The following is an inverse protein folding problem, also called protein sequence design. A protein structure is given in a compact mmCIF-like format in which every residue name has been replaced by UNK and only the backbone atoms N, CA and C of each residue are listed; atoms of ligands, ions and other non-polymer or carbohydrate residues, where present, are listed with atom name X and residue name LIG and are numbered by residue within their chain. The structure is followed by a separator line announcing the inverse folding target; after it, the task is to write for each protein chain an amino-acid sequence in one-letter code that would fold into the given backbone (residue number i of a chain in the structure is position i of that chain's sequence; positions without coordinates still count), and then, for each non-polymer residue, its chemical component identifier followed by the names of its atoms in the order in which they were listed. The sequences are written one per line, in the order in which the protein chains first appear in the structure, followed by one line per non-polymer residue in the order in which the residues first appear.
data_IF_989683482237
#
_entry.id   IF_989683482237
#
_cell.length_a   1.000
_cell.length_b   1.000
_cell.length_c   1.000
_cell.angle_alpha   90.00
_cell.angle_beta   90.00
_cell.angle_gamma   90.00
#
_symmetry.space_group_name_H-M   'P 1'
#
loop_
_entity.id
_entity.type
_entity.pdbx_description
1 polymer ?
#
# COMPACT_ATOMS: atom_id res chain seq x y z
N UNK A 1 -1.41 -18.30 -6.33
CA UNK A 1 -0.44 -18.53 -6.92
C UNK A 1 0.25 -19.56 -7.59
N UNK A 2 -1.15 -20.88 -7.86
CA UNK A 2 -0.52 -21.96 -8.70
C UNK A 2 -0.25 -21.43 -10.09
N UNK A 3 -0.79 -20.55 -10.64
CA UNK A 3 -0.99 -19.89 -11.95
C UNK A 3 0.09 -18.93 -12.45
N UNK A 4 1.11 -18.09 -11.72
CA UNK A 4 1.60 -16.91 -11.50
C UNK A 4 2.90 -17.49 -11.93
N UNK A 5 3.32 -16.95 -13.29
CA UNK A 5 5.01 -17.62 -13.35
C UNK A 5 5.88 -16.32 -12.97
N UNK A 6 5.36 -15.36 -12.82
CA UNK A 6 6.23 -14.03 -12.33
C UNK A 6 6.11 -13.58 -10.92
N UNK A 7 7.40 -13.03 -10.20
CA UNK A 7 7.19 -12.87 -8.64
C UNK A 7 6.00 -11.83 -8.75
N UNK A 8 5.16 -12.14 -7.23
CA UNK A 8 4.40 -10.52 -6.99
C UNK A 8 5.02 -10.15 -5.48
N UNK A 9 4.96 -8.96 -5.75
CA UNK A 9 5.43 -7.94 -4.84
C UNK A 9 3.95 -7.14 -4.10
N UNK A 10 3.76 -7.52 -2.64
CA UNK A 10 2.43 -7.14 -2.11
C UNK A 10 3.29 -5.61 -0.85
N UNK A 11 2.97 -4.72 -0.99
CA UNK A 11 3.15 -3.32 0.53
C UNK A 11 1.83 -3.63 1.01
N UNK A 12 2.14 -2.71 2.39
CA UNK A 12 0.61 -2.45 2.93
C UNK A 12 1.56 -0.91 3.04
N UNK A 13 0.83 0.14 2.74
CA UNK A 13 1.27 1.70 3.13
C UNK A 13 0.55 1.94 4.03
N UNK A 14 1.40 2.24 5.18
CA UNK A 14 0.96 2.43 6.30
C UNK A 14 1.23 4.09 7.15
N UNK A 15 1.88 4.72 6.33
CA UNK A 15 2.45 5.64 6.52
C UNK A 15 1.47 7.05 6.45
N UNK A 16 1.02 7.77 7.94
CA UNK A 16 -0.28 8.60 8.16
C UNK A 16 0.78 10.22 7.89
N UNK A 17 0.64 10.48 6.64
CA UNK A 17 0.81 12.31 6.23
C UNK A 17 0.61 12.98 7.03
N UNK A 18 1.27 14.39 7.04
CA UNK A 18 1.15 15.52 7.38
C UNK A 18 -0.39 16.09 6.86
N UNK A 19 -1.10 15.49 5.58
CA UNK A 19 -1.98 15.90 4.77
C UNK A 19 -2.75 14.41 4.00
N UNK A 20 -4.21 13.97 4.38
CA UNK A 20 -4.81 12.68 4.14
C UNK A 20 -5.95 13.26 2.71
N UNK A 21 -6.20 12.69 1.96
CA UNK A 21 -7.86 12.61 1.45
C UNK A 21 -8.79 12.95 2.30
N UNK A 22 -8.98 12.27 3.95
CA UNK A 22 -10.10 12.82 4.40
C UNK A 22 -9.78 13.92 4.74
N UNK A 23 -9.15 14.90 4.69
CA UNK A 23 -9.07 16.32 5.00
C UNK A 23 -9.80 17.17 3.90
N UNK A 24 -9.82 16.55 2.50
CA UNK A 24 -10.78 16.86 1.51
C UNK A 24 -12.62 17.19 1.69
N UNK A 25 -13.16 15.92 2.36
CA UNK A 25 -14.07 15.63 2.74
C UNK A 25 -14.45 16.88 4.29
N UNK A 26 -13.82 17.54 4.69
CA UNK A 26 -14.00 18.45 6.06
C UNK A 26 -13.87 17.62 7.04
N UNK A 27 -13.13 16.17 7.35
CA UNK A 27 -12.89 15.60 8.30
C UNK A 27 -11.42 15.70 8.80
N UNK A 28 -11.11 16.39 9.72
CA UNK A 28 -10.10 16.93 10.78
C UNK A 28 -9.87 16.05 11.62
N UNK A 29 -10.54 14.90 11.72
CA UNK A 29 -9.72 14.03 12.66
C UNK A 29 -9.03 12.92 12.23
N UNK A 30 -7.78 12.59 12.96
CA UNK A 30 -7.32 11.45 12.72
C UNK A 30 -7.68 10.18 12.57
N UNK A 31 -8.11 9.46 11.60
CA UNK A 31 -8.69 8.27 11.08
C UNK A 31 -7.57 7.23 10.70
N UNK A 32 -6.12 7.31 10.98
CA UNK A 32 -5.51 6.32 10.20
C UNK A 32 -5.15 6.46 8.71
N UNK A 33 -4.41 5.95 8.54
CA UNK A 33 -3.97 5.67 6.38
C UNK A 33 -5.34 5.62 5.68
N UNK A 34 -5.74 6.70 5.48
CA UNK A 34 -7.46 6.91 4.16
C UNK A 34 -6.63 6.14 3.13
N UNK A 35 -7.75 5.50 2.48
CA UNK A 35 -7.49 5.27 0.72
C UNK A 35 -7.07 6.65 0.05
N UNK A 36 -6.27 6.15 -0.99
CA UNK A 36 -5.87 7.12 -1.59
C UNK A 36 -4.19 8.11 -1.36
N UNK A 37 -4.29 7.91 0.38
CA UNK A 37 -3.31 8.85 0.92
C UNK A 37 -2.08 7.86 0.17
N UNK A 38 -1.60 7.14 0.02
CA UNK A 38 -0.50 7.07 -0.75
C UNK A 38 -0.15 7.78 -2.29
N UNK A 39 -0.98 8.09 -2.88
CA UNK A 39 -0.96 8.90 -4.14
C UNK A 39 -0.41 9.98 -3.50
N UNK A 40 -0.50 11.01 -2.90
CA UNK A 40 0.38 11.85 -2.32
C UNK A 40 1.96 11.71 -2.25
N UNK A 41 2.65 10.79 -2.24
CA UNK A 41 3.98 10.06 -2.35
C UNK A 41 4.17 9.53 -3.83
N UNK A 42 3.66 10.16 -4.14
CA UNK A 42 3.66 8.76 -5.85
C UNK A 42 3.62 10.16 -6.94
N UNK A 43 2.40 11.65 -6.15
CA UNK A 43 2.35 12.69 -7.22
C UNK A 43 1.95 13.67 -6.70
N UNK A 44 2.69 14.48 -7.40
CA UNK A 44 1.74 16.13 -6.67
C UNK A 44 0.56 16.52 -7.26
N UNK A 45 0.03 16.86 -6.32
CA UNK A 45 -1.81 16.78 -6.52
C UNK A 45 -1.94 18.37 -5.88
N UNK A 46 -1.69 19.19 -6.66
CA UNK A 46 -2.07 21.20 -5.81
C UNK A 46 -3.23 21.43 -6.37
N UNK A 47 -4.33 20.65 -6.69
CA UNK A 47 -5.64 20.57 -7.03
C UNK A 47 -6.49 20.57 -6.07
N UNK A 48 -6.02 19.22 -4.96
CA UNK A 48 -6.98 18.82 -3.97
C UNK A 48 -6.37 19.19 -2.35
N UNK A 49 -4.63 19.69 -3.19
CA UNK A 49 -3.68 19.84 -1.66
C UNK A 49 -3.08 21.24 -1.95
N UNK A 50 -3.50 22.61 -2.65
CA UNK A 50 -2.94 23.72 -2.72
C UNK A 50 -1.49 24.40 -2.03
N UNK A 51 -1.91 24.36 -0.69
CA UNK A 51 -0.73 24.69 0.60
C UNK A 51 -0.54 23.78 1.63
N UNK A 52 -0.43 22.23 0.66
CA UNK A 52 0.74 21.15 1.15
C UNK A 52 1.85 21.68 1.33
N UNK A 53 2.75 21.92 2.76
CA UNK A 53 4.18 21.76 2.55
C UNK A 53 4.19 20.36 3.53
N UNK A 54 5.01 19.57 2.22
CA UNK A 54 5.57 18.43 3.32
C UNK A 54 6.70 18.68 4.31
N UNK A 55 6.13 17.54 5.23
CA UNK A 55 7.63 17.54 6.24
C UNK A 55 8.74 16.78 5.70
N UNK A 56 9.88 16.50 6.54
CA UNK A 56 10.70 15.77 6.38
C UNK A 56 10.43 14.33 6.38
N UNK A 57 9.78 13.87 6.94
CA UNK A 57 9.35 12.59 7.40
C UNK A 57 8.35 12.07 5.65
N UNK A 58 7.36 13.05 5.16
CA UNK A 58 7.14 13.15 4.10
C UNK A 58 7.58 12.89 2.39
N UNK A 59 8.31 13.89 2.56
CA UNK A 59 9.01 13.76 1.76
C UNK A 59 10.42 12.55 1.24
N UNK A 60 10.87 11.87 2.64
CA UNK A 60 11.49 10.45 3.06
C UNK A 60 10.64 9.45 2.17
N UNK A 61 9.11 9.86 2.42
CA UNK A 61 8.51 8.61 2.47
C UNK A 61 8.04 8.69 0.43
N UNK A 62 7.90 9.86 0.22
CA UNK A 62 7.74 10.22 -1.42
C UNK A 62 9.17 9.46 -2.52
N UNK A 63 10.24 10.01 -1.62
CA UNK A 63 11.35 8.97 -2.03
C UNK A 63 11.49 7.42 -2.39
N UNK A 64 11.09 7.08 -0.85
CA UNK A 64 11.06 5.94 -0.86
C UNK A 64 9.98 5.01 -1.94
N UNK A 65 8.70 5.63 -2.22
CA UNK A 65 7.66 5.09 -2.92
C UNK A 65 7.63 5.39 -4.42
N UNK A 66 8.83 6.31 -4.47
CA UNK A 66 9.28 6.58 -6.10
C UNK A 66 10.04 5.66 -6.55
N UNK A 67 11.16 5.44 -5.54
CA UNK A 67 12.30 4.72 -5.93
C UNK A 67 11.99 3.11 -6.24
N UNK A 68 10.73 2.69 -4.91
CA UNK A 68 10.44 1.17 -5.01
C UNK A 68 9.12 1.22 -6.98
N UNK A 69 8.75 2.05 -6.84
CA UNK A 69 7.78 2.21 -7.89
C UNK A 69 8.86 1.78 -9.35
N UNK A 70 9.77 3.08 -9.50
CA UNK A 70 10.16 2.85 -10.13
C UNK A 70 11.50 2.02 -10.87
N UNK A 71 12.10 1.33 -9.49
CA UNK A 71 12.63 0.34 -9.89
C UNK A 71 11.91 -0.96 -10.58
N UNK A 72 10.37 -1.40 -9.76
CA UNK A 72 10.03 -2.10 -10.28
C UNK A 72 9.19 -2.12 -11.64
N UNK A 73 9.10 -0.93 -12.43
CA UNK A 73 9.04 -0.32 -13.44
C UNK A 73 10.14 -0.62 -14.60
N UNK A 74 11.26 -0.08 -14.03
CA UNK A 74 12.34 -0.93 -14.78
C UNK A 74 12.88 -2.14 -15.06
N UNK A 75 13.24 -2.75 -13.26
CA UNK A 75 13.54 -4.20 -13.54
C UNK A 75 13.03 -5.46 -13.09
N UNK A 76 11.33 -4.73 -13.18
CA UNK A 76 10.88 -6.07 -12.59
C UNK A 76 11.00 -5.99 -10.82
N UNK A 77 11.89 -5.83 -10.29
CA UNK A 77 12.15 -5.76 -8.97
C UNK A 77 11.95 -4.39 -8.25
N UNK A 78 11.09 -3.99 -6.99
CA UNK A 78 11.40 -2.97 -6.66
C UNK A 78 12.92 -2.47 -5.62
N UNK A 79 13.75 -3.88 -5.33
CA UNK A 79 14.66 -3.78 -4.54
C UNK A 79 15.94 -4.53 -5.16
N UNK A 80 16.02 -3.95 -6.38
CA UNK A 80 17.13 -4.50 -7.47
C UNK A 80 18.41 -4.80 -6.96
N UNK A 81 19.09 -3.42 -6.51
CA UNK A 81 20.26 -3.38 -5.65
C UNK A 81 20.06 -2.83 -4.66
N UNK A 82 21.65 -2.69 -4.14
CA UNK A 82 21.51 -2.01 -2.65
C UNK A 82 21.79 -0.25 -2.94
N UNK A 83 20.60 0.64 -2.67
CA UNK A 83 19.98 1.58 -2.70
C UNK A 83 19.61 1.80 -1.42
N UNK A 84 20.86 2.80 -0.42
CA UNK A 84 20.48 3.44 0.20
C UNK A 84 19.36 4.31 1.13
N UNK A 85 18.41 4.86 -0.20
CA UNK A 85 17.40 5.04 0.00
C UNK A 85 16.13 4.00 0.29
N UNK A 86 16.54 2.88 0.23
CA UNK A 86 15.67 1.47 0.64
C UNK A 86 16.32 0.69 1.38
N UNK A 87 15.87 1.17 3.17
CA UNK A 87 16.35 0.30 4.18
C UNK A 87 15.70 -1.01 4.43
N UNK A 88 14.78 -1.80 3.60
CA UNK A 88 14.32 -3.04 3.61
C UNK A 88 14.15 -4.40 2.16
N UNK A 89 15.41 -4.75 1.83
CA UNK A 89 15.11 -5.60 1.09
C UNK A 89 13.61 -5.87 0.69
N UNK A 90 13.06 -6.05 -0.56
CA UNK A 90 11.06 -6.43 -0.40
C UNK A 90 11.72 -7.46 -1.47
N UNK A 91 11.74 -8.71 -0.32
CA UNK A 91 11.20 -10.30 -0.98
C UNK A 91 10.00 -10.31 -1.74
N UNK A 92 10.24 -11.00 -2.49
CA UNK A 92 9.32 -11.77 -3.46
C UNK A 92 8.29 -12.61 -2.94
N UNK A 93 6.59 -12.64 -3.14
CA UNK A 93 6.10 -13.49 -2.23
C UNK A 93 6.05 -15.14 -2.59
N UNK A 94 6.68 -15.39 -1.42
CA UNK A 94 6.52 -17.39 -1.56
C UNK A 94 5.13 -17.96 -1.20
N UNK A 95 5.09 -19.03 -2.23
CA UNK A 95 3.71 -19.60 -2.12
C UNK A 95 3.27 -20.22 -0.85
N UNK A 96 3.56 -20.17 0.07
CA UNK A 96 3.61 -20.39 1.62
C UNK A 96 3.31 -19.34 2.68
N UNK A 97 3.71 -18.06 2.23
CA UNK A 97 4.14 -16.78 3.21
C UNK A 97 3.66 -15.77 2.48
N UNK A 98 2.76 -15.21 3.14
CA UNK A 98 1.85 -13.43 2.76
C UNK A 98 2.57 -12.66 3.39
N UNK A 99 3.64 -12.28 3.06
CA UNK A 99 4.72 -11.40 3.33
C UNK A 99 4.07 -9.98 2.80
N UNK A 100 4.02 -9.15 3.48
CA UNK A 100 3.79 -7.41 2.96
C UNK A 100 5.00 -6.77 3.48
N UNK A 101 5.30 -6.03 2.59
CA UNK A 101 6.16 -4.63 2.45
C UNK A 101 5.45 -3.32 3.32
N UNK A 102 5.60 -3.49 4.64
CA UNK A 102 4.77 -2.50 5.45
C UNK A 102 5.81 -1.48 5.89
N UNK A 103 5.10 -0.33 4.48
CA UNK A 103 6.05 1.09 5.29
C UNK A 103 4.81 1.89 6.01
N UNK A 104 5.88 1.59 6.95
CA UNK A 104 5.39 2.88 8.43
C UNK A 104 5.70 4.74 8.25
N UNK A 105 6.61 4.52 7.21
CA UNK A 105 7.69 6.04 6.94
C UNK A 105 8.96 5.53 5.89
N UNK A 106 8.95 6.31 5.27
CA UNK A 106 10.37 6.32 4.49
C UNK A 106 11.70 5.68 5.16
N UNK A 107 11.84 5.99 6.12
CA UNK A 107 13.06 4.99 7.09
C UNK A 107 12.56 3.87 7.74
N UNK A 108 11.26 3.43 8.09
CA UNK A 108 10.84 2.67 8.89
C UNK A 108 9.82 1.95 8.05
N UNK A 109 10.57 0.23 7.51
CA UNK A 109 9.45 -0.31 6.86
C UNK A 109 10.50 -1.85 7.43
N UNK A 110 9.02 -2.85 7.58
CA UNK A 110 9.43 -4.10 7.96
C UNK A 110 7.96 -5.53 6.75
N UNK A 111 9.31 -6.62 6.76
CA UNK A 111 8.36 -7.30 6.15
C UNK A 111 7.64 -8.11 7.40
N UNK A 112 6.27 -8.07 7.11
CA UNK A 112 5.26 -8.50 7.92
C UNK A 112 4.33 -9.72 7.34
N UNK A 113 4.30 -10.78 8.37
CA UNK A 113 3.65 -11.90 7.82
C UNK A 113 2.30 -11.93 8.40
N UNK A 114 1.08 -12.76 7.57
CA UNK A 114 0.23 -13.05 7.24
C UNK A 114 -0.59 -11.78 8.05
N UNK A 115 -0.75 -10.32 7.85
CA UNK A 115 -1.58 -9.37 8.31
C UNK A 115 -3.26 -10.07 7.56
N UNK A 116 -3.29 -9.56 8.47
CA UNK A 116 -5.24 -9.83 8.17
C UNK A 116 -5.65 -10.87 8.02
N UNK A 117 -4.70 -12.31 8.08
CA UNK A 117 -5.25 -13.33 8.12
C UNK A 117 -6.48 -14.15 8.74
N UNK A 118 -6.60 -13.79 10.02
CA UNK A 118 -7.94 -14.14 10.66
C UNK A 118 -9.17 -13.38 9.72
N UNK A 119 -8.99 -12.20 9.54
CA UNK A 119 -9.83 -11.17 8.85
C UNK A 119 -10.33 -11.84 7.44
N UNK A 120 -9.24 -12.18 6.85
CA UNK A 120 -9.22 -12.92 5.24
C UNK A 120 -9.99 -14.19 5.41
N UNK A 121 -9.96 -15.05 6.39
CA UNK A 121 -10.22 -16.29 6.67
C UNK A 121 -11.81 -16.01 7.10
N UNK A 122 -12.46 -15.32 8.25
CA UNK A 122 -13.86 -14.88 8.55
C UNK A 122 -14.33 -14.31 7.08
N UNK A 123 -13.90 -13.42 6.11
CA UNK A 123 -14.66 -13.43 4.93
C UNK A 123 -14.85 -14.37 3.99
N UNK A 124 -13.74 -15.33 3.73
CA UNK A 124 -14.14 -16.65 3.36
C UNK A 124 -14.64 -17.40 3.58
N UNK A 125 -14.68 -17.45 5.10
CA UNK A 125 -15.98 -18.84 5.60
C UNK A 125 -17.62 -17.89 5.39
N UNK A 126 -17.71 -16.77 5.32
CA UNK A 126 -18.85 -16.97 5.19
C UNK A 126 -19.69 -17.59 3.89
N UNK A 127 -21.21 -17.75 3.97
CA UNK A 127 -21.42 -18.19 2.53
C UNK A 127 -21.76 -17.36 1.44
N UNK A 128 -21.25 -16.57 0.89
CA UNK A 128 -21.37 -15.45 0.26
C UNK A 128 -21.05 -15.90 -1.48
N UNK A 129 -21.97 -16.94 -1.49
CA UNK A 129 -21.91 -17.54 -3.17
C UNK A 129 -22.69 -16.50 -3.91
N UNK A 130 -22.41 -15.25 -4.44
CA UNK A 130 -23.13 -14.78 -5.49
C UNK A 130 -23.83 -15.48 -6.89
N UNK A 131 -23.41 -16.43 -7.04
CA UNK A 131 -23.73 -17.20 -7.94
C UNK A 131 -25.29 -18.21 -7.11
N UNK A 132 -24.94 -18.43 -6.18
CA UNK A 132 -26.19 -19.23 -5.37
C UNK A 132 -27.21 -18.11 -4.81
N UNK A 133 -27.08 -16.95 -4.46
CA UNK A 133 -27.68 -15.90 -4.65
C UNK A 133 -28.86 -15.15 -6.04
N UNK A 134 -29.25 -15.47 -6.14
CA UNK A 134 -30.53 -15.08 -7.17
C UNK A 134 -31.01 -13.51 -6.71
N UNK A 135 -29.88 -12.77 -6.52
CA UNK A 135 -30.29 -11.55 -6.75
C UNK A 135 -31.16 -11.09 -7.50
N UNK A 136 -32.91 -11.20 -7.56
CA UNK A 136 -33.45 -10.72 -8.50
C UNK A 136 -33.01 -8.71 -8.19
N UNK A 137 -32.30 -8.28 -9.26
CA UNK A 137 -32.20 -7.05 -9.15
C UNK A 137 -33.70 -6.39 -9.51
N UNK A 138 -34.44 -5.87 -8.80
CA UNK A 138 -35.79 -5.34 -8.87
C UNK A 138 -34.97 -3.86 -8.70
N UNK A 139 -35.42 -3.09 -9.63
CA UNK A 139 -34.58 -1.97 -10.39
C UNK A 139 -34.73 -0.97 -9.10
#
# INVERSE_FOLDING_TARGET
LKYYEKPIYKYLFGYRGTESYTNTLNYTKNYGVAHKDELLYLFKNDLDFPNYTPSEADKETSKLMVSLWTNFATYGNPTPSEDSTIPVKWESMKKDKLNYYYIQSGTKVELKKDMFAKRAEFWRSLPLDSRRMRIRDEL
#
